data_IF_454463786174
#
_entry.id   IF_454463786174
#
_cell.length_a   1.000
_cell.length_b   1.000
_cell.length_c   1.000
_cell.angle_alpha   90.00
_cell.angle_beta   90.00
_cell.angle_gamma   90.00
#
_symmetry.space_group_name_H-M   'P 1'
#
loop_
_entity.id
_entity.type
_entity.pdbx_description
1 polymer ?
#
# COMPACT_ATOMS: atom_id res chain seq x y z
N UNK A 1 -1.57 -19.02 -19.30
CA UNK A 1 -0.90 -18.48 -18.43
C UNK A 1 0.19 -19.33 -17.29
N UNK A 2 1.17 -18.63 -17.22
CA UNK A 2 2.01 -19.45 -16.38
C UNK A 2 1.09 -19.30 -14.61
N UNK A 3 0.93 -20.03 -13.93
CA UNK A 3 0.18 -20.44 -12.63
C UNK A 3 0.90 -19.60 -11.50
N UNK A 4 1.98 -19.65 -11.63
CA UNK A 4 3.14 -18.69 -11.03
C UNK A 4 3.74 -17.22 -10.93
N UNK A 5 3.18 -16.67 -12.30
CA UNK A 5 3.61 -15.60 -13.00
C UNK A 5 3.16 -14.22 -11.87
N UNK A 6 2.30 -14.55 -10.82
CA UNK A 6 1.68 -13.63 -10.06
C UNK A 6 2.54 -13.94 -8.78
N UNK A 7 3.36 -14.56 -8.20
CA UNK A 7 4.32 -14.67 -7.46
C UNK A 7 5.32 -13.81 -7.37
N UNK A 8 6.19 -14.00 -8.82
CA UNK A 8 7.06 -13.90 -9.46
C UNK A 8 6.84 -11.43 -9.42
N UNK A 9 5.35 -11.23 -9.84
CA UNK A 9 5.31 -9.65 -9.93
C UNK A 9 5.58 -9.20 -8.21
N UNK A 10 4.45 -9.87 -7.41
CA UNK A 10 4.48 -10.01 -5.95
C UNK A 10 5.75 -9.50 -5.54
N UNK A 11 6.81 -10.74 -5.19
CA UNK A 11 8.58 -10.35 -5.08
C UNK A 11 8.55 -8.76 -5.70
N UNK A 12 8.69 -8.99 -7.05
CA UNK A 12 8.73 -7.66 -7.83
C UNK A 12 8.59 -6.57 -7.12
N UNK A 13 6.94 -6.00 -6.71
CA UNK A 13 6.45 -5.57 -6.40
C UNK A 13 6.94 -5.40 -4.56
N UNK A 14 7.53 -6.08 -4.09
CA UNK A 14 8.12 -6.02 -2.42
C UNK A 14 9.31 -5.23 -2.31
N UNK A 15 10.06 -5.36 -2.99
CA UNK A 15 11.16 -4.27 -3.38
C UNK A 15 10.78 -2.84 -4.04
N UNK A 16 10.29 -2.58 -4.52
CA UNK A 16 9.73 -1.48 -5.20
C UNK A 16 8.72 -0.59 -4.14
N UNK A 17 7.99 -0.98 -2.80
CA UNK A 17 7.18 -1.13 -1.96
C UNK A 17 8.40 -0.78 -0.65
N UNK A 18 9.23 -1.41 -0.32
CA UNK A 18 10.44 -1.49 0.58
C UNK A 18 11.37 -0.11 0.15
N UNK A 19 11.65 0.24 -1.06
CA UNK A 19 12.48 1.23 -1.66
C UNK A 19 11.14 2.41 -1.26
N UNK A 20 10.21 2.39 -1.69
CA UNK A 20 9.27 3.82 -1.55
C UNK A 20 9.05 4.02 -0.14
N UNK A 21 8.87 2.86 0.78
CA UNK A 21 8.93 3.04 2.31
C UNK A 21 10.35 3.75 2.93
N UNK A 22 11.54 3.63 2.26
CA UNK A 22 12.70 3.85 2.76
C UNK A 22 12.85 5.35 1.86
N UNK A 23 12.49 5.90 1.02
CA UNK A 23 12.05 7.18 -0.13
C UNK A 23 11.17 8.06 1.36
N UNK A 24 10.13 7.35 1.56
CA UNK A 24 9.14 7.83 2.57
C UNK A 24 9.71 8.89 4.01
N UNK A 25 10.67 7.88 4.49
CA UNK A 25 11.38 7.72 5.66
C UNK A 25 12.38 9.59 5.24
N UNK A 26 13.01 9.38 4.44
CA UNK A 26 13.73 10.57 4.10
C UNK A 26 12.82 11.99 3.71
N UNK A 27 11.74 11.63 3.11
CA UNK A 27 10.75 13.16 3.09
C UNK A 27 10.04 13.22 4.69
N UNK A 28 9.74 12.75 5.45
CA UNK A 28 9.32 12.71 6.16
C UNK A 28 10.17 13.75 7.77
N UNK A 29 11.82 12.89 7.12
CA UNK A 29 13.00 14.21 8.03
C UNK A 29 12.93 15.30 8.07
N UNK A 30 12.12 15.98 6.38
CA UNK A 30 12.52 17.07 6.15
C UNK A 30 11.46 18.30 7.12
N UNK A 31 11.85 19.19 7.24
CA UNK A 31 11.71 20.33 8.05
C UNK A 31 9.94 20.63 7.85
N UNK A 32 9.48 20.89 7.06
CA UNK A 32 8.37 20.85 6.54
C UNK A 32 6.82 19.81 7.11
N UNK A 33 5.41 20.40 7.48
CA UNK A 33 4.44 19.73 7.66
C UNK A 33 4.46 18.57 6.93
N UNK A 34 4.28 17.83 7.79
CA UNK A 34 3.12 15.83 7.14
C UNK A 34 2.34 16.02 5.82
N UNK A 35 1.35 16.98 6.25
CA UNK A 35 0.13 17.23 5.26
C UNK A 35 0.85 17.91 4.13
N UNK A 36 1.40 19.02 3.92
CA UNK A 36 2.09 19.50 2.76
C UNK A 36 3.31 18.57 2.02
N UNK A 37 3.87 17.62 2.43
CA UNK A 37 4.32 16.57 2.16
C UNK A 37 3.69 15.54 1.36
N UNK A 38 2.60 15.28 1.92
CA UNK A 38 1.71 14.36 1.48
C UNK A 38 0.58 15.06 0.36
N UNK A 39 0.28 16.18 0.24
CA UNK A 39 -0.16 17.15 -0.87
C UNK A 39 0.67 17.05 -2.26
N UNK A 40 2.17 17.38 -2.26
CA UNK A 40 2.88 17.83 -2.44
C UNK A 40 3.24 15.82 -3.75
N UNK A 41 3.53 15.13 -2.52
CA UNK A 41 3.48 13.58 -3.53
C UNK A 41 2.70 13.08 -4.13
N UNK A 42 1.08 13.52 -3.89
CA UNK A 42 0.33 13.02 -4.70
C UNK A 42 -0.22 14.39 -6.37
N UNK A 43 0.70 15.59 -5.73
CA UNK A 43 0.72 16.68 -7.34
C UNK A 43 1.49 16.02 -7.98
N UNK A 44 2.65 16.09 -7.34
CA UNK A 44 4.13 15.38 -8.05
C UNK A 44 3.47 13.56 -9.02
N UNK A 45 3.24 13.25 -8.39
CA UNK A 45 2.64 11.68 -9.02
C UNK A 45 1.35 11.94 -9.99
N UNK A 46 0.63 13.23 -9.94
CA UNK A 46 -0.79 13.00 -10.87
C UNK A 46 0.05 14.11 -12.05
N UNK A 47 0.69 14.94 -11.80
CA UNK A 47 1.71 15.09 -13.26
C UNK A 47 2.25 14.47 -13.58
N UNK A 48 2.85 13.55 -13.11
CA UNK A 48 3.70 12.76 -14.14
C UNK A 48 2.58 11.76 -14.73
N UNK A 49 1.41 11.16 -14.54
CA UNK A 49 0.58 10.56 -14.86
C UNK A 49 0.00 11.59 -15.91
N UNK A 50 -0.25 12.80 -15.97
CA UNK A 50 -1.18 13.51 -16.99
C UNK A 50 -0.09 13.12 -18.28
N UNK A 51 0.93 13.37 -17.69
CA UNK A 51 2.60 13.27 -19.15
C UNK A 51 2.53 11.95 -19.53
N UNK A 52 2.05 10.75 -18.57
CA UNK A 52 2.30 9.55 -19.19
C UNK A 52 0.99 9.25 -20.27
N UNK A 53 -0.29 9.82 -20.15
CA UNK A 53 -1.60 9.18 -20.33
C UNK A 53 -2.17 9.33 -22.00
N UNK A 54 -1.66 10.96 -22.64
CA UNK A 54 -1.32 10.93 -23.65
C UNK A 54 -0.58 9.57 -25.04
N UNK A 55 0.06 9.30 -24.12
CA UNK A 55 1.06 7.89 -24.69
C UNK A 55 0.39 6.58 -24.20
N UNK A 56 -0.45 6.49 -24.16
CA UNK A 56 -1.07 4.93 -23.92
C UNK A 56 -1.74 4.89 -24.48
N UNK A 57 -2.33 4.99 -26.02
CA UNK A 57 -3.79 4.68 -26.31
C UNK A 57 -4.84 3.41 -25.95
N UNK A 58 -4.45 2.65 -24.95
CA UNK A 58 -5.38 1.83 -24.37
C UNK A 58 -6.03 2.79 -22.90
N UNK A 59 -5.26 3.46 -22.26
CA UNK A 59 -5.64 4.07 -21.39
C UNK A 59 -7.03 5.43 -21.91
N UNK A 60 -7.07 6.18 -22.56
CA UNK A 60 -7.24 6.63 -23.54
C UNK A 60 -8.79 6.08 -23.88
N UNK A 61 -9.14 4.95 -24.43
CA UNK A 61 -9.80 4.47 -24.97
C UNK A 61 -10.56 3.50 -23.81
N UNK A 62 -10.17 3.20 -22.87
CA UNK A 62 -10.84 2.34 -21.65
C UNK A 62 -11.25 3.74 -20.69
N UNK A 63 -11.18 4.70 -20.27
CA UNK A 63 -11.36 6.25 -19.84
C UNK A 63 -13.21 6.11 -20.84
N UNK A 64 -12.97 6.44 -22.28
CA UNK A 64 -14.07 6.82 -22.79
C UNK A 64 -15.16 5.95 -23.06
N UNK A 65 -14.72 4.44 -23.13
CA UNK A 65 -15.86 3.15 -23.48
C UNK A 65 -16.29 2.43 -21.97
N UNK A 66 -15.21 2.03 -21.40
CA UNK A 66 -15.20 1.28 -20.13
C UNK A 66 -15.51 1.51 -18.92
N UNK A 67 -15.88 2.91 -18.39
CA UNK A 67 -15.61 3.59 -16.98
C UNK A 67 -17.34 3.79 -17.21
N UNK A 68 -17.59 3.19 -16.19
CA UNK A 68 -19.14 3.82 -15.73
C UNK A 68 -19.04 5.10 -14.61
N UNK A 69 -20.09 5.71 -14.15
CA UNK A 69 -20.31 6.49 -13.43
C UNK A 69 -19.88 5.77 -11.78
N UNK A 70 -20.19 4.75 -11.73
CA UNK A 70 -20.40 3.87 -10.56
C UNK A 70 -18.62 3.83 -10.29
N UNK A 71 -18.00 3.49 -11.44
CA UNK A 71 -16.00 3.49 -11.15
C UNK A 71 -15.78 4.84 -10.48
N UNK A 72 -16.52 5.76 -11.23
CA UNK A 72 -15.66 7.33 -10.70
C UNK A 72 -16.19 7.44 -9.34
N UNK A 73 -17.19 6.60 -8.64
CA UNK A 73 -18.18 6.95 -7.20
C UNK A 73 -16.72 6.84 -6.45
N UNK A 74 -16.25 5.02 -7.15
CA UNK A 74 -15.57 3.92 -6.26
C UNK A 74 -14.09 4.46 -6.31
N UNK A 75 -13.46 5.14 -7.40
CA UNK A 75 -12.11 5.92 -7.75
C UNK A 75 -12.14 7.23 -6.54
N UNK A 76 -13.25 8.22 -6.75
CA UNK A 76 -13.32 8.85 -5.45
C UNK A 76 -12.59 8.15 -3.93
N UNK A 77 -13.48 7.51 -3.65
CA UNK A 77 -13.32 7.19 -2.32
C UNK A 77 -12.06 6.25 -2.18
N UNK A 78 -11.71 5.37 -2.96
CA UNK A 78 -10.84 4.90 -2.47
C UNK A 78 -9.55 6.00 -2.66
N UNK A 79 -9.37 7.28 -3.81
CA UNK A 79 -8.51 8.12 -3.65
C UNK A 79 -8.40 9.16 -2.14
N UNK A 80 -9.57 9.19 -1.39
CA UNK A 80 -9.70 9.80 -0.05
C UNK A 80 -8.92 8.83 1.18
N UNK A 81 -8.89 7.35 0.51
CA UNK A 81 -8.61 6.93 1.38
C UNK A 81 -7.21 6.23 1.22
N UNK A 82 -6.83 6.66 0.46
CA UNK A 82 -5.25 6.77 0.04
C UNK A 82 -4.49 8.01 0.27
N UNK A 83 -5.09 9.16 0.54
CA UNK A 83 -4.80 10.46 0.88
C UNK A 83 -4.40 10.21 2.80
N UNK A 84 -5.76 9.49 3.06
CA UNK A 84 -5.74 9.49 4.56
C UNK A 84 -4.48 8.63 5.36
N UNK A 85 -4.47 7.31 4.34
CA UNK A 85 -3.80 6.31 4.52
C UNK A 85 -2.09 7.53 4.74
N UNK A 86 -1.65 8.07 3.90
CA UNK A 86 -0.66 8.60 3.52
C UNK A 86 -0.21 9.59 4.38
N UNK A 87 -1.38 10.51 5.03
CA UNK A 87 -1.03 11.25 6.01
C UNK A 87 -0.61 10.63 7.60
N UNK A 88 -1.45 9.42 7.51
CA UNK A 88 -0.78 8.46 9.23
C UNK A 88 0.25 7.98 8.68
N UNK A 89 0.47 7.49 7.73
CA UNK A 89 2.31 6.56 7.62
C UNK A 89 2.84 8.01 7.56
N UNK A 90 3.11 8.95 6.89
CA UNK A 90 4.32 10.00 6.86
C UNK A 90 4.08 10.57 8.38
N UNK A 91 3.43 10.56 8.66
CA UNK A 91 3.28 10.94 10.47
C UNK A 91 4.04 9.70 11.32
N UNK A 92 3.70 8.69 11.26
CA UNK A 92 4.37 7.72 11.99
C UNK A 92 5.50 7.62 11.51
N UNK A 93 6.18 7.44 10.08
CA UNK A 93 7.54 7.26 10.02
C UNK A 93 8.45 8.69 10.78
N UNK A 94 7.81 9.71 10.75
CA UNK A 94 8.18 10.98 10.91
C UNK A 94 8.80 11.06 12.92
N UNK A 95 7.53 9.74 13.26
CA UNK A 95 7.78 10.18 14.98
C UNK A 95 8.56 8.48 15.26
N UNK A 96 8.96 7.66 14.07
CA UNK A 96 9.13 6.59 14.41
C UNK A 96 10.72 6.14 14.86
N UNK A 97 11.12 5.66 15.75
CA UNK A 97 12.81 5.40 16.09
C UNK A 97 13.42 4.42 15.09
N UNK A 98 12.75 3.55 14.62
CA UNK A 98 13.33 2.34 13.83
C UNK A 98 11.63 1.86 12.67
N UNK A 99 12.05 2.51 11.34
CA UNK A 99 11.06 2.17 9.70
C UNK A 99 11.10 0.87 9.71
N UNK A 100 12.14 -0.61 10.15
CA UNK A 100 11.32 -1.62 9.50
C UNK A 100 10.65 -2.28 10.61
N UNK A 101 10.62 -1.67 12.10
CA UNK A 101 9.49 -2.31 12.58
C UNK A 101 8.02 -1.86 12.62
N UNK A 102 8.25 -0.23 12.38
CA UNK A 102 7.02 0.72 11.61
C UNK A 102 6.31 -0.39 10.54
N UNK A 103 7.41 -0.91 9.50
CA UNK A 103 6.65 -1.00 8.34
C UNK A 103 6.13 -2.84 8.14
N UNK A 104 6.70 -3.41 9.48
CA UNK A 104 6.15 -4.57 9.89
C UNK A 104 4.90 -4.71 10.32
N UNK A 105 4.85 -3.46 11.31
CA UNK A 105 3.32 -3.66 12.03
C UNK A 105 2.88 -2.94 11.17
N UNK A 106 2.61 -2.40 9.60
CA UNK A 106 1.44 -1.47 8.78
C UNK A 106 1.29 -2.59 8.14
N UNK A 107 2.44 -3.60 7.83
CA UNK A 107 2.61 -4.82 7.08
C UNK A 107 1.77 -6.14 7.78
N UNK A 108 0.92 -5.77 8.90
CA UNK A 108 -0.26 -6.47 9.40
C UNK A 108 -1.41 -6.51 9.07
N UNK A 109 -1.59 -5.58 8.15
CA UNK A 109 -3.05 -5.65 7.52
C UNK A 109 -3.15 -6.41 6.87
N UNK A 110 -2.17 -7.07 6.27
CA UNK A 110 -2.12 -9.07 5.99
C UNK A 110 -3.54 -9.55 6.48
N UNK A 111 -3.54 -9.20 7.59
CA UNK A 111 -4.59 -10.22 8.47
C UNK A 111 -6.08 -9.60 8.38
N UNK A 112 -6.61 -8.38 8.28
CA UNK A 112 -7.26 -7.95 8.02
C UNK A 112 -7.92 -8.10 6.41
N UNK A 113 -7.04 -8.04 5.35
CA UNK A 113 -6.91 -8.17 4.12
C UNK A 113 -7.88 -9.78 4.03
N UNK A 114 -6.99 -10.61 4.72
CA UNK A 114 -7.36 -11.90 4.13
C UNK A 114 -8.91 -11.91 5.12
N UNK A 115 -9.36 -11.37 6.00
CA UNK A 115 -10.42 -11.27 7.12
C UNK A 115 -11.19 -10.87 5.66
N UNK A 116 -11.34 -10.09 5.19
CA UNK A 116 -12.24 -9.12 4.55
C UNK A 116 -12.55 -9.87 2.95
N UNK A 117 -11.16 -10.42 2.28
CA UNK A 117 -11.47 -11.16 1.44
C UNK A 117 -12.04 -12.69 1.58
N UNK A 118 -11.98 -13.43 2.57
CA UNK A 118 -12.89 -14.38 2.81
C UNK A 118 -14.34 -14.06 3.12
N UNK A 119 -14.37 -12.91 3.44
CA UNK A 119 -15.70 -12.30 3.66
C UNK A 119 -16.89 -11.79 2.71
N UNK A 120 -16.17 -10.81 2.26
CA UNK A 120 -16.43 -10.26 0.49
C UNK A 120 -16.30 -10.89 -0.28
N UNK A 121 -15.30 -11.74 -0.64
CA UNK A 121 -15.05 -12.22 -1.54
C UNK A 121 -14.93 -13.85 -1.74
N UNK A 122 -15.24 -14.28 -0.31
CA UNK A 122 -15.58 -15.79 -0.58
C UNK A 122 -14.51 -16.71 -1.03
N UNK A 123 -13.07 -16.20 -0.62
CA UNK A 123 -12.24 -16.80 -0.71
C UNK A 123 -11.51 -17.62 0.12
N UNK A 124 -11.75 -18.76 -0.35
CA UNK A 124 -11.06 -19.56 0.56
C UNK A 124 -9.64 -19.77 1.12
N UNK A 125 -9.63 -19.56 2.51
CA UNK A 125 -7.86 -19.62 2.88
C UNK A 125 -7.63 -21.62 2.87
N UNK A 126 -6.65 -21.82 2.53
CA UNK A 126 -5.90 -23.64 2.09
C UNK A 126 -6.01 -22.99 4.13
N UNK A 127 -5.49 -24.10 5.26
CA UNK A 127 -5.62 -24.23 6.78
C UNK A 127 -4.16 -24.44 6.51
N UNK A 128 -3.01 -24.50 5.73
CA UNK A 128 -1.81 -24.40 5.97
C UNK A 128 -1.37 -23.20 5.39
N UNK A 129 -1.95 -22.48 5.09
CA UNK A 129 -1.56 -21.02 4.73
C UNK A 129 -2.19 -20.01 5.78
N UNK A 130 -3.19 -20.56 6.60
CA UNK A 130 -3.13 -20.06 8.07
C UNK A 130 -2.23 -20.18 9.37
N UNK A 131 -2.09 -21.45 8.97
CA UNK A 131 -0.92 -21.52 10.39
C UNK A 131 0.44 -21.07 9.63
N UNK A 132 0.83 -20.54 8.44
CA UNK A 132 1.39 -19.48 8.13
C UNK A 132 1.21 -18.76 8.72
N UNK A 133 0.33 -17.85 8.86
CA UNK A 133 -0.47 -16.61 8.97
C UNK A 133 0.28 -16.13 10.49
N UNK A 134 -0.46 -17.65 11.24
CA UNK A 134 -0.41 -17.25 12.73
C UNK A 134 1.48 -17.16 13.16
N UNK A 135 2.20 -17.99 12.55
CA UNK A 135 3.27 -18.11 12.63
C UNK A 135 3.77 -16.25 12.66
N UNK A 136 3.74 -16.00 11.49
CA UNK A 136 3.96 -14.47 11.18
C UNK A 136 3.47 -13.78 12.43
N UNK A 137 2.35 -13.64 12.48
CA UNK A 137 1.73 -13.01 13.57
C UNK A 137 2.31 -12.99 15.07
N UNK A 138 2.71 -14.43 15.31
CA UNK A 138 3.78 -14.67 16.82
C UNK A 138 5.09 -13.88 16.51
N UNK A 139 5.66 -14.12 15.64
CA UNK A 139 6.97 -13.26 15.37
C UNK A 139 6.58 -11.60 14.94
N UNK A 140 5.95 -11.03 14.71
CA UNK A 140 5.34 -9.69 14.78
C UNK A 140 5.31 -9.35 16.19
N UNK A 141 4.53 -10.13 16.86
CA UNK A 141 4.14 -9.89 18.20
C UNK A 141 5.94 -9.79 19.56
N UNK A 142 6.20 -10.92 18.77
CA UNK A 142 8.06 -10.78 19.79
C UNK A 142 8.50 -9.93 19.55
N UNK A 143 8.69 -9.24 17.84
CA UNK A 143 9.32 -8.23 17.76
C UNK A 143 8.88 -6.83 17.93
N UNK A 144 7.53 -6.79 18.09
CA UNK A 144 7.04 -5.51 18.86
C UNK A 144 7.23 -5.27 20.29
N UNK A 145 7.27 -6.27 21.12
CA UNK A 145 7.83 -6.72 22.94
C UNK A 145 8.87 -6.40 22.92
N UNK A 146 10.39 -6.66 21.72
CA UNK A 146 11.58 -6.89 22.03
C UNK A 146 11.88 -5.48 21.19
N UNK A 147 11.03 -4.30 20.58
CA UNK A 147 11.80 -2.94 19.99
C UNK A 147 11.31 -2.30 21.00
N UNK A 148 10.70 -2.09 21.75
CA UNK A 148 10.34 -0.96 22.80
C UNK A 148 11.74 -1.21 24.27
N UNK A 149 12.40 -2.27 24.32
CA UNK A 149 13.60 -2.35 24.99
C UNK A 149 15.07 -1.94 24.64
#
# INVERSE_FOLDING_TARGET
MNKYLWIYYSFFATFITATAVIFMKYISNSKCHVRTLTFLTFIVASFMVLIYIPFDKTVINDIKKNIQFKDYLLLILFSFVMIANRLIQLYVFKITPNIGITNLIINANVIVTLLASYLLFKQFINYKSLIGILIAMIGLSITIYYSNN
#
